data_IF_084191397648
#
_entry.id   IF_084191397648
#
_cell.length_a   1.000
_cell.length_b   1.000
_cell.length_c   1.000
_cell.angle_alpha   90.00
_cell.angle_beta   90.00
_cell.angle_gamma   90.00
#
_symmetry.space_group_name_H-M   'P 1'
#
loop_
_entity.id
_entity.type
_entity.pdbx_description
1 polymer ?
#
# COMPACT_ATOMS: atom_id res chain seq x y z
N UNK A 1 -15.47 12.37 4.95
CA UNK A 1 -15.28 13.89 5.64
C UNK A 1 -14.77 14.16 6.93
N UNK A 2 -15.24 12.98 8.00
CA UNK A 2 -14.72 12.97 9.45
C UNK A 2 -13.40 12.11 9.49
N UNK A 3 -13.62 11.00 8.51
CA UNK A 3 -12.22 10.02 8.38
C UNK A 3 -10.71 10.70 7.62
N UNK A 4 -11.61 11.34 6.37
CA UNK A 4 -10.27 12.32 6.31
C UNK A 4 -9.55 13.30 7.27
N UNK A 5 -10.31 14.00 7.54
CA UNK A 5 -9.67 14.81 9.19
C UNK A 5 -8.81 14.28 9.90
N UNK A 6 -9.18 12.68 10.23
CA UNK A 6 -8.57 12.15 11.08
C UNK A 6 -7.28 11.64 10.41
N UNK A 7 -7.25 11.72 9.30
CA UNK A 7 -5.98 10.81 8.50
C UNK A 7 -5.19 12.25 7.97
N UNK A 8 -5.59 13.21 7.94
CA UNK A 8 -5.17 14.30 7.80
C UNK A 8 -4.16 14.44 9.14
N UNK A 9 -4.66 14.72 10.39
CA UNK A 9 -4.01 14.84 11.75
C UNK A 9 -3.13 14.32 11.78
N UNK A 10 -3.17 13.02 11.83
CA UNK A 10 -2.48 11.55 12.19
C UNK A 10 -1.25 11.52 11.11
N UNK A 11 -1.44 12.04 9.72
CA UNK A 11 -0.31 12.11 8.87
C UNK A 11 0.55 13.49 9.16
N UNK A 12 -0.26 14.75 9.78
CA UNK A 12 0.60 15.83 10.05
C UNK A 12 1.30 15.83 10.91
N UNK A 13 1.08 14.87 12.14
CA UNK A 13 1.73 14.75 13.54
C UNK A 13 3.00 13.70 13.18
N UNK A 14 2.78 13.11 12.72
CA UNK A 14 3.74 11.98 11.87
C UNK A 14 4.72 12.97 10.97
N UNK A 15 4.60 13.92 10.34
CA UNK A 15 5.25 14.32 8.89
C UNK A 15 6.10 15.22 10.25
N UNK A 16 5.34 16.25 11.27
CA UNK A 16 5.85 17.17 12.30
C UNK A 16 6.93 16.47 12.79
N UNK A 17 6.86 15.24 13.33
CA UNK A 17 8.10 14.66 14.36
C UNK A 17 9.65 14.08 13.01
N UNK A 18 9.37 14.06 11.99
CA UNK A 18 9.89 13.67 11.08
C UNK A 18 10.70 14.49 10.91
N UNK A 19 10.21 15.98 10.39
CA UNK A 19 10.88 16.85 10.46
C UNK A 19 11.45 17.53 11.34
N UNK A 20 11.16 16.64 12.47
CA UNK A 20 12.30 16.99 14.06
C UNK A 20 13.54 15.98 13.98
N UNK A 21 12.64 14.84 13.50
CA UNK A 21 14.10 13.93 13.26
C UNK A 21 15.23 14.01 12.05
N UNK A 22 14.90 14.72 11.08
CA UNK A 22 15.35 15.07 10.18
C UNK A 22 16.44 16.00 10.30
N UNK A 23 15.85 17.26 10.64
CA UNK A 23 16.91 18.43 11.03
C UNK A 23 17.61 18.29 12.04
N UNK A 24 17.12 17.47 12.89
CA UNK A 24 18.50 17.14 13.93
C UNK A 24 19.80 15.98 13.35
N UNK A 25 19.20 15.50 12.21
CA UNK A 25 19.93 14.40 11.74
C UNK A 25 21.06 15.49 10.81
N UNK A 26 20.38 16.06 10.10
CA UNK A 26 21.31 17.35 9.37
C UNK A 26 21.70 18.15 9.91
N UNK A 27 21.74 18.33 11.27
CA UNK A 27 22.43 19.21 12.19
C UNK A 27 24.09 18.38 12.70
N UNK A 28 24.03 17.03 12.18
CA UNK A 28 24.85 15.98 12.87
C UNK A 28 24.82 15.68 14.40
N UNK A 29 23.06 15.21 14.94
CA UNK A 29 23.06 15.06 16.18
C UNK A 29 23.36 13.03 15.52
N UNK A 30 24.48 12.54 16.04
CA UNK A 30 24.89 10.92 16.13
C UNK A 30 23.54 10.24 16.05
N UNK A 31 22.27 10.62 16.99
CA UNK A 31 21.74 9.52 17.48
C UNK A 31 20.41 9.79 16.71
N UNK A 32 20.00 10.60 16.08
CA UNK A 32 19.35 10.62 15.09
C UNK A 32 18.52 10.14 14.27
N UNK A 33 19.73 9.38 13.71
CA UNK A 33 19.61 8.29 12.45
C UNK A 33 18.78 7.00 13.11
N UNK A 34 19.63 6.85 14.57
CA UNK A 34 18.83 5.48 15.09
C UNK A 34 17.42 5.63 15.33
N UNK A 35 16.92 6.80 15.18
CA UNK A 35 15.75 7.29 15.83
C UNK A 35 14.44 7.66 14.71
N UNK A 36 15.50 7.54 13.16
CA UNK A 36 14.81 7.83 12.48
C UNK A 36 14.36 6.18 11.83
N UNK A 37 15.25 5.08 12.00
CA UNK A 37 14.67 3.98 11.84
C UNK A 37 14.46 3.41 12.96
N UNK A 38 14.23 3.28 14.24
CA UNK A 38 13.02 2.71 14.84
C UNK A 38 11.25 3.74 14.37
N UNK A 39 11.27 4.77 13.73
CA UNK A 39 10.19 5.79 13.42
C UNK A 39 9.57 4.59 12.02
N UNK A 40 10.27 4.32 11.33
CA UNK A 40 10.33 4.10 10.00
C UNK A 40 10.42 2.59 9.73
N UNK A 41 11.22 1.67 10.51
CA UNK A 41 11.40 0.19 10.26
C UNK A 41 10.09 -0.51 10.39
N UNK A 42 9.02 -0.54 10.96
CA UNK A 42 8.05 -0.76 11.32
C UNK A 42 7.15 -0.76 9.27
N UNK A 43 7.23 0.38 9.03
CA UNK A 43 6.38 1.08 7.60
C UNK A 43 6.90 0.29 6.93
N UNK A 44 8.53 0.16 6.71
CA UNK A 44 9.38 -0.45 6.06
C UNK A 44 9.29 -1.79 5.75
N UNK A 45 9.38 -2.26 6.49
CA UNK A 45 9.08 -3.80 6.69
C UNK A 45 7.40 -4.56 6.24
N UNK A 46 6.57 -3.78 6.38
CA UNK A 46 5.20 -3.91 6.09
C UNK A 46 5.30 -3.74 4.71
N UNK A 47 6.12 -2.33 3.88
CA UNK A 47 5.93 -2.64 3.11
C UNK A 47 6.82 -3.60 2.02
N UNK A 48 7.78 -4.13 2.40
CA UNK A 48 8.51 -5.32 1.84
C UNK A 48 7.78 -6.78 1.90
N UNK A 49 7.13 -6.87 3.44
CA UNK A 49 5.85 -8.10 3.10
C UNK A 49 5.03 -8.06 2.27
N UNK A 50 4.73 -7.35 2.00
CA UNK A 50 2.89 -7.11 1.78
C UNK A 50 3.47 -7.52 -0.35
N UNK A 51 4.55 -7.61 -0.36
CA UNK A 51 4.86 -7.74 -1.58
C UNK A 51 5.09 -9.30 -1.80
N UNK A 52 4.92 -10.34 -0.73
CA UNK A 52 5.30 -11.53 -0.80
C UNK A 52 6.76 -11.95 -0.29
N UNK A 53 7.56 -10.83 0.06
CA UNK A 53 8.97 -11.60 0.71
C UNK A 53 8.42 -12.21 2.02
N UNK A 54 9.52 -13.31 2.19
CA UNK A 54 9.11 -14.09 3.53
C UNK A 54 9.82 -12.99 4.56
N UNK A 55 9.36 -13.07 6.30
CA UNK A 55 9.56 -11.93 7.12
C UNK A 55 10.80 -12.34 7.25
N UNK A 56 12.13 -13.24 7.17
CA UNK A 56 12.91 -13.16 7.33
C UNK A 56 14.03 -12.06 6.42
N UNK A 57 13.76 -12.56 5.54
CA UNK A 57 14.16 -11.84 3.90
C UNK A 57 13.51 -10.10 3.65
N UNK A 58 12.47 -10.14 4.48
CA UNK A 58 12.04 -8.37 4.85
C UNK A 58 12.87 -7.67 5.69
N UNK A 59 13.17 -8.50 6.82
CA UNK A 59 14.19 -7.73 7.71
C UNK A 59 15.57 -7.59 7.10
N UNK A 60 16.26 -8.45 6.72
CA UNK A 60 17.39 -8.29 5.83
C UNK A 60 17.22 -6.85 4.83
N UNK A 61 16.21 -7.03 3.77
CA UNK A 61 16.20 -5.65 2.85
C UNK A 61 15.85 -4.10 3.53
N UNK A 62 14.72 -4.37 4.74
CA UNK A 62 14.51 -3.18 5.47
C UNK A 62 15.83 -2.58 6.36
N UNK A 63 16.67 -3.33 6.34
CA UNK A 63 18.54 -3.25 7.11
C UNK A 63 19.07 -1.98 5.61
N UNK A 64 18.95 -3.07 4.42
CA UNK A 64 19.66 -2.35 3.26
C UNK A 64 18.65 -0.79 2.69
N UNK A 65 17.31 -1.20 2.79
CA UNK A 65 16.65 0.62 2.30
C UNK A 65 17.05 1.60 3.48
N UNK A 66 16.98 0.87 4.71
CA UNK A 66 17.74 2.36 5.86
C UNK A 66 18.83 2.62 5.51
N UNK A 67 19.87 2.00 4.91
CA UNK A 67 21.10 2.48 4.60
C UNK A 67 20.84 3.27 3.76
N UNK A 68 20.45 2.76 2.43
CA UNK A 68 19.98 3.87 1.50
C UNK A 68 19.57 4.93 1.61
N UNK A 69 18.22 4.79 2.87
CA UNK A 69 18.08 6.03 3.19
C UNK A 69 18.66 7.34 3.77
N UNK A 70 19.71 6.46 5.24
CA UNK A 70 20.52 7.23 5.44
C UNK A 70 21.26 8.22 4.27
N UNK A 71 22.08 7.89 3.32
CA UNK A 71 22.94 8.15 1.93
C UNK A 71 21.76 9.21 1.20
N UNK A 72 20.28 9.35 1.04
CA UNK A 72 19.65 10.37 0.53
C UNK A 72 18.99 11.24 1.40
N UNK A 73 19.18 10.86 2.85
CA UNK A 73 18.49 12.20 3.32
C UNK A 73 19.29 13.21 3.63
N UNK A 74 20.65 12.75 3.69
CA UNK A 74 21.74 13.88 3.80
C UNK A 74 21.84 15.01 2.93
N UNK A 75 21.37 14.40 1.66
CA UNK A 75 21.83 15.76 0.41
C UNK A 75 20.49 16.08 -0.07
N UNK A 76 19.24 15.51 0.20
CA UNK A 76 18.23 16.26 -0.74
C UNK A 76 17.01 16.86 0.63
N UNK A 77 15.89 17.98 -0.23
CA UNK A 77 15.33 18.47 0.12
C UNK A 77 14.30 18.02 0.30
N UNK A 78 13.84 16.78 0.08
CA UNK A 78 12.29 15.83 0.39
C UNK A 78 12.12 15.41 1.61
N UNK A 79 10.83 15.57 1.88
CA UNK A 79 10.67 15.12 3.09
C UNK A 79 11.01 13.26 3.91
N UNK A 80 11.04 13.57 4.96
CA UNK A 80 11.41 12.20 5.18
C UNK A 80 10.59 10.95 4.87
N UNK A 81 9.66 10.95 4.31
CA UNK A 81 8.23 10.11 4.55
C UNK A 81 8.54 10.09 3.21
N UNK A 82 8.85 11.11 2.15
CA UNK A 82 9.02 11.15 0.92
C UNK A 82 10.07 9.82 0.15
N UNK A 83 11.24 10.50 0.64
CA UNK A 83 12.51 9.51 0.41
C UNK A 83 12.37 8.17 1.18
N UNK A 84 11.65 7.74 2.61
CA UNK A 84 11.94 6.34 2.98
C UNK A 84 11.07 5.71 2.29
N UNK A 85 9.46 5.83 1.56
CA UNK A 85 8.94 5.31 1.06
C UNK A 85 8.93 5.21 -0.17
N UNK A 86 10.02 6.16 -0.79
CA UNK A 86 10.12 6.02 -2.52
C UNK A 86 11.29 4.86 -2.73
N UNK A 87 12.51 4.88 -1.42
CA UNK A 87 13.37 3.47 -1.15
C UNK A 87 13.07 2.52 -1.40
N UNK A 88 12.04 2.60 -0.80
CA UNK A 88 11.36 1.04 0.04
C UNK A 88 10.28 0.79 -1.31
N UNK A 89 9.79 1.52 -1.82
CA UNK A 89 8.58 0.52 -3.08
C UNK A 89 9.74 0.48 -4.52
N UNK A 90 11.04 1.33 -4.55
CA UNK A 90 11.92 0.84 -5.46
C UNK A 90 12.97 -0.04 -5.14
N UNK A 91 13.48 -0.26 -4.19
CA UNK A 91 14.02 -2.04 -3.57
C UNK A 91 12.77 -2.88 -3.74
N UNK A 92 11.63 -2.84 -2.87
CA UNK A 92 10.29 -4.31 -3.15
C UNK A 92 9.35 -4.22 -4.20
N UNK A 93 9.47 -3.81 -5.31
CA UNK A 93 8.22 -3.82 -6.63
C UNK A 93 7.56 -4.76 -6.34
N UNK A 94 6.21 -4.76 -6.27
CA UNK A 94 4.99 -5.51 -5.98
C UNK A 94 4.62 -7.09 -6.96
N UNK A 95 4.74 -7.86 -6.57
CA UNK A 95 4.69 -9.14 -6.99
C UNK A 95 3.22 -9.72 -6.58
N UNK A 96 2.09 -9.90 -7.73
CA UNK A 96 1.06 -10.43 -7.02
C UNK A 96 0.89 -12.21 -6.15
N UNK A 97 0.35 -11.78 -5.35
CA UNK A 97 0.58 -13.57 -4.32
C UNK A 97 -0.85 -13.52 -4.53
N UNK A 98 -1.31 -14.71 -5.43
CA UNK A 98 -2.95 -15.27 -5.59
C UNK A 98 -3.23 -16.13 -4.67
N UNK A 99 -3.55 -15.06 -3.79
CA UNK A 99 -4.91 -16.37 -2.45
C UNK A 99 -5.54 -17.20 -3.20
N UNK A 100 -5.32 -18.11 -2.96
CA UNK A 100 -6.50 -19.85 -3.43
C UNK A 100 -7.01 -20.23 -2.04
N UNK A 101 -8.03 -19.75 -1.08
CA UNK A 101 -8.12 -20.27 0.10
C UNK A 101 -9.83 -20.72 -0.33
N UNK A 102 -9.62 -22.17 0.76
CA UNK A 102 -11.13 -22.87 0.77
C UNK A 102 -11.87 -21.81 1.76
N UNK A 103 -11.24 -20.92 2.32
CA UNK A 103 -11.92 -20.54 3.59
C UNK A 103 -12.80 -19.09 3.20
N UNK A 104 -13.30 -19.38 2.05
CA UNK A 104 -14.58 -17.96 2.08
C UNK A 104 -14.25 -16.95 1.96
N UNK A 105 -13.19 -15.84 2.07
CA UNK A 105 -12.94 -14.53 2.50
C UNK A 105 -14.34 -13.86 2.50
N UNK A 106 -14.79 -13.97 1.04
CA UNK A 106 -15.90 -13.28 0.67
C UNK A 106 -16.91 -13.31 1.71
N UNK A 107 -17.42 -14.45 2.41
CA UNK A 107 -18.45 -14.29 3.44
C UNK A 107 -18.01 -13.94 4.20
N UNK A 108 -16.51 -13.94 5.21
CA UNK A 108 -16.42 -13.09 6.11
C UNK A 108 -16.24 -11.56 6.29
N UNK A 109 -15.73 -11.21 4.81
CA UNK A 109 -15.75 -9.37 4.77
C UNK A 109 -17.69 -9.27 4.48
N UNK A 110 -19.12 -10.12 3.23
CA UNK A 110 -19.63 -9.80 3.68
C UNK A 110 -20.82 -10.01 5.07
N UNK A 111 -19.85 -10.75 6.30
CA UNK A 111 -20.84 -9.96 7.53
C UNK A 111 -20.08 -9.50 8.25
N UNK A 112 -18.94 -8.56 7.56
CA UNK A 112 -18.47 -7.79 8.36
C UNK A 112 -19.11 -6.78 9.36
N UNK A 113 -19.11 -6.09 10.16
CA UNK A 113 -19.53 -5.36 11.17
C UNK A 113 -18.67 -3.95 11.98
N UNK A 114 -17.34 -4.19 11.81
CA UNK A 114 -16.20 -3.70 12.19
C UNK A 114 -15.32 -3.97 11.03
N UNK A 115 -14.99 -2.81 10.65
CA UNK A 115 -13.39 -2.57 9.76
C UNK A 115 -12.56 -2.69 10.45
N UNK A 116 -11.92 -2.74 11.80
CA UNK A 116 -10.89 -2.65 12.58
C UNK A 116 -10.37 -4.22 12.57
N UNK A 117 -11.73 -4.66 13.18
CA UNK A 117 -11.50 -6.36 13.29
C UNK A 117 -11.48 -6.72 11.96
N UNK A 118 -12.24 -6.80 10.96
CA UNK A 118 -12.10 -7.26 9.65
C UNK A 118 -10.49 -7.19 8.91
N UNK A 119 -10.21 -6.22 9.10
CA UNK A 119 -8.65 -5.98 8.73
C UNK A 119 -7.66 -6.71 9.03
N UNK A 120 -7.54 -7.28 10.16
CA UNK A 120 -6.94 -7.98 11.35
C UNK A 120 -7.13 -9.64 10.55
N UNK A 121 -7.73 -10.54 9.55
CA UNK A 121 -8.11 -10.85 8.98
C UNK A 121 -7.04 -11.62 8.05
N UNK A 122 -6.08 -12.19 7.97
CA UNK A 122 -4.92 -12.33 6.93
C UNK A 122 -5.81 -12.34 5.69
N UNK A 123 -7.20 -13.43 5.31
CA UNK A 123 -7.66 -14.06 4.53
C UNK A 123 -8.42 -13.04 3.87
N UNK A 124 -9.23 -12.09 4.92
CA UNK A 124 -10.00 -10.88 4.50
C UNK A 124 -8.77 -9.92 3.54
N UNK A 125 -7.58 -9.31 4.62
CA UNK A 125 -6.93 -8.31 4.11
C UNK A 125 -5.90 -8.74 2.66
N UNK A 126 -5.79 -10.31 2.65
CA UNK A 126 -5.71 -10.73 0.96
C UNK A 126 -6.57 -10.23 0.10
N UNK A 127 -7.31 -10.65 0.40
CA UNK A 127 -9.12 -10.25 -0.71
C UNK A 127 -9.03 -8.60 -0.48
N UNK A 128 -8.53 -8.08 0.05
CA UNK A 128 -8.79 -6.31 -0.02
C UNK A 128 -7.37 -6.13 -0.72
N UNK A 129 -6.61 -6.24 -0.60
CA UNK A 129 -5.21 -6.72 -1.42
C UNK A 129 -5.35 -6.91 -2.95
N UNK A 130 -6.26 -8.21 -3.25
CA UNK A 130 -6.26 -8.47 -4.71
C UNK A 130 -6.82 -7.16 -5.38
N UNK A 131 -8.38 -6.78 -4.06
CA UNK A 131 -9.44 -5.53 -5.45
C UNK A 131 -8.32 -4.87 -5.45
N UNK A 132 -7.36 -3.79 -4.33
CA UNK A 132 -6.11 -2.78 -4.95
C UNK A 132 -5.96 -3.10 -6.01
N UNK A 133 -5.28 -4.73 -6.22
CA UNK A 133 -4.16 -4.92 -7.43
C UNK A 133 -4.56 -4.49 -8.77
N UNK A 134 -6.37 -4.25 -8.76
CA UNK A 134 -7.06 -4.56 -9.95
C UNK A 134 -6.68 -2.75 -10.32
N UNK A 135 -6.49 -2.16 -9.78
CA UNK A 135 -6.52 -0.89 -9.93
C UNK A 135 -5.25 -0.26 -10.85
N UNK A 136 -4.13 -1.40 -10.69
CA UNK A 136 -2.97 -0.79 -11.32
C UNK A 136 -2.04 -0.17 -10.49
N UNK A 137 -0.97 -1.02 -10.33
CA UNK A 137 0.10 -0.43 -9.40
C UNK A 137 0.58 0.72 -8.72
N UNK A 138 0.33 1.69 -9.32
CA UNK A 138 0.59 3.08 -8.93
C UNK A 138 -0.92 3.58 -8.33
N UNK A 139 -2.02 3.58 -8.89
CA UNK A 139 -3.14 3.53 -7.71
C UNK A 139 -3.03 2.81 -6.42
N UNK A 140 -2.74 1.63 -6.59
CA UNK A 140 -2.50 0.35 -5.71
C UNK A 140 -1.80 1.65 -4.78
N UNK A 141 -0.76 1.85 -5.35
CA UNK A 141 0.72 2.21 -4.40
C UNK A 141 0.17 3.77 -3.23
N UNK A 142 -0.86 4.22 -4.25
CA UNK A 142 -1.33 5.68 -4.03
C UNK A 142 -2.38 5.45 -2.61
N UNK A 143 -2.78 3.81 -2.72
CA UNK A 143 -3.75 3.52 -1.47
C UNK A 143 -3.31 3.15 -0.25
N UNK A 144 -2.15 2.46 -0.65
CA UNK A 144 -1.55 1.99 0.66
C UNK A 144 -0.64 3.04 1.52
N UNK A 145 -0.29 3.96 0.53
CA UNK A 145 0.87 5.29 1.01
C UNK A 145 -0.52 6.10 1.78
N UNK A 146 -1.72 6.33 0.94
CA UNK A 146 -1.82 7.28 1.69
C UNK A 146 -2.92 7.02 3.00
N UNK A 147 -3.54 5.48 2.79
CA UNK A 147 -4.41 5.12 3.96
C UNK A 147 -3.47 4.41 5.29
N UNK A 148 -2.88 3.49 4.71
CA UNK A 148 -2.05 3.02 5.99
C UNK A 148 -1.17 3.33 6.25
N UNK A 149 0.00 3.85 5.28
CA UNK A 149 1.07 4.17 5.79
C UNK A 149 0.95 6.36 6.21
N UNK A 150 -0.25 6.67 5.79
CA UNK A 150 -0.75 8.36 6.41
C UNK A 150 0.04 9.26 6.00
N UNK A 151 0.60 8.51 4.75
CA UNK A 151 1.06 9.88 3.49
C UNK A 151 0.38 11.14 3.20
N UNK A 152 1.14 12.45 3.23
CA UNK A 152 0.23 13.55 3.34
C UNK A 152 0.17 13.24 1.55
N UNK A 153 -1.08 14.00 0.56
CA UNK A 153 -0.93 14.05 -0.90
C UNK A 153 0.01 14.40 -1.69
N UNK A 154 0.45 15.27 -1.00
CA UNK A 154 2.37 15.82 -1.27
C UNK A 154 3.16 15.06 -1.44
N UNK A 155 3.38 14.34 -0.57
CA UNK A 155 4.41 13.13 0.06
C UNK A 155 4.35 11.61 -1.08
N UNK A 156 2.43 11.14 -1.19
CA UNK A 156 2.73 10.06 -1.22
C UNK A 156 2.57 10.26 -3.14
N UNK A 157 2.39 11.71 -3.47
CA UNK A 157 2.36 11.98 -5.04
C UNK A 157 4.17 12.13 -5.56
N UNK A 158 5.29 12.67 -4.54
CA UNK A 158 6.33 12.74 -4.90
C UNK A 158 7.20 11.14 -4.90
N UNK A 159 6.10 10.31 -4.12
CA UNK A 159 7.01 8.93 -4.11
C UNK A 159 6.09 8.18 -5.46
N UNK A 160 5.13 8.33 -6.23
CA UNK A 160 4.51 8.01 -7.20
C UNK A 160 4.90 8.71 -8.59
N UNK A 161 6.00 9.68 -8.45
CA UNK A 161 6.25 10.82 -9.12
C UNK A 161 4.93 11.27 -10.43
N UNK A 162 3.80 11.59 -9.06
CA UNK A 162 2.82 12.50 -9.59
C UNK A 162 2.47 13.94 -9.13
N UNK A 163 2.11 14.49 -10.26
CA UNK A 163 1.57 16.05 -10.17
C UNK A 163 0.58 16.15 -8.97
N UNK A 164 0.65 17.36 -8.29
CA UNK A 164 0.24 17.63 -6.68
C UNK A 164 -2.03 17.39 -7.47
N UNK A 165 -2.15 17.60 -8.70
CA UNK A 165 -3.20 18.00 -9.37
C UNK A 165 -3.92 16.63 -9.48
N UNK A 166 -3.15 15.69 -10.20
CA UNK A 166 -3.05 14.67 -10.57
C UNK A 166 -3.44 13.82 -9.21
N UNK A 167 -2.58 13.61 -8.61
CA UNK A 167 -3.05 12.92 -6.67
C UNK A 167 -4.23 13.35 -6.09
N UNK A 168 -4.39 14.68 -5.80
CA UNK A 168 -5.50 15.42 -5.66
C UNK A 168 -6.74 14.60 -6.19
N UNK A 169 -7.06 14.65 -7.31
CA UNK A 169 -7.80 13.85 -8.31
C UNK A 169 -8.24 12.37 -8.02
N UNK A 170 -6.80 11.79 -7.94
CA UNK A 170 -6.85 10.06 -8.05
C UNK A 170 -7.48 9.72 -6.51
N UNK A 171 -6.95 10.53 -5.59
CA UNK A 171 -7.75 10.46 -3.82
C UNK A 171 -9.00 10.68 -4.36
N UNK A 172 -9.75 11.60 -4.46
CA UNK A 172 -10.99 12.10 -4.51
C UNK A 172 -12.21 11.06 -5.47
N UNK A 173 -11.02 9.93 -6.59
CA UNK A 173 -11.69 8.76 -6.87
C UNK A 173 -11.79 7.64 -6.53
N UNK A 174 -10.56 7.60 -5.75
CA UNK A 174 -10.23 6.29 -4.96
C UNK A 174 -11.28 5.63 -4.33
N UNK A 175 -12.39 6.20 -3.46
CA UNK A 175 -13.51 4.96 -2.63
C UNK A 175 -14.29 4.57 -3.97
N UNK A 176 -14.72 5.55 -4.45
CA UNK A 176 -15.40 4.59 -6.18
C UNK A 176 -14.69 3.33 -6.59
N UNK A 177 -13.71 4.06 -7.11
CA UNK A 177 -12.87 2.71 -7.91
C UNK A 177 -12.69 1.80 -7.16
N UNK A 178 -12.08 1.89 -6.37
CA UNK A 178 -11.44 0.70 -5.29
C UNK A 178 -13.19 0.13 -4.13
N UNK A 179 -14.27 0.26 -4.31
CA UNK A 179 -15.07 -0.07 -3.88
C UNK A 179 -16.17 -1.69 -4.99
N UNK A 180 -15.54 -0.39 -6.37
CA UNK A 180 -16.13 -1.34 -7.64
C UNK A 180 -15.37 -2.25 -7.66
N UNK A 181 -13.62 -2.57 -7.33
CA UNK A 181 -12.94 -3.59 -7.52
C UNK A 181 -13.29 -4.52 -6.48
N UNK A 182 -13.68 -3.86 -5.84
CA UNK A 182 -13.99 -4.71 -3.95
C UNK A 182 -15.00 -5.64 -4.63
N UNK A 183 -15.96 -5.21 -4.51
CA UNK A 183 -17.54 -6.07 -5.25
C UNK A 183 -17.43 -6.67 -6.44
N UNK A 184 -16.44 -6.67 -7.41
CA UNK A 184 -16.16 -7.60 -8.17
C UNK A 184 -15.33 -8.69 -7.87
N UNK A 185 -14.59 -8.55 -6.96
CA UNK A 185 -14.13 -9.35 -6.49
C UNK A 185 -14.31 -10.41 -5.33
N UNK A 186 -15.47 -10.01 -5.31
CA UNK A 186 -16.44 -10.74 -3.77
C UNK A 186 -17.76 -11.67 -5.14
N UNK A 187 -17.98 -11.30 -6.21
CA UNK A 187 -18.30 -11.78 -7.30
C UNK A 187 -17.57 -13.12 -7.19
N UNK A 188 -16.70 -12.44 -8.18
CA UNK A 188 -15.15 -13.40 -8.28
C UNK A 188 -15.05 -14.92 -7.61
N UNK A 189 -14.68 -14.67 -6.67
CA UNK A 189 -15.22 -15.79 -5.68
C UNK A 189 -14.17 -17.34 -6.14
N UNK A 190 -12.68 -16.41 -6.51
CA UNK A 190 -11.10 -17.35 -6.69
C UNK A 190 -11.27 -17.85 -8.22
N UNK A 191 -12.30 -17.56 -8.97
CA UNK A 191 -12.51 -17.93 -10.51
C UNK A 191 -14.17 -18.74 -10.54
N UNK A 192 -14.67 -19.18 -9.28
CA UNK A 192 -15.43 -19.91 -9.38
C UNK A 192 -17.24 -19.34 -8.75
N UNK A 193 -17.49 -18.23 -9.84
CA UNK A 193 -18.70 -17.62 -8.95
C UNK A 193 -20.11 -18.74 -8.77
N UNK A 194 -20.58 -18.17 -7.84
CA UNK A 194 -21.71 -19.10 -7.60
C UNK A 194 -23.05 -18.81 -8.67
N UNK A 195 -23.16 -17.75 -9.62
CA UNK A 195 -24.39 -17.50 -10.36
C UNK A 195 -23.58 -17.63 -11.78
N UNK A 196 -24.17 -19.12 -12.21
CA UNK A 196 -23.87 -20.10 -13.66
C UNK A 196 -23.90 -18.51 -14.54
N UNK A 197 -24.69 -17.97 -14.54
CA UNK A 197 -24.67 -16.43 -15.89
C UNK A 197 -23.54 -15.26 -15.77
N UNK A 198 -23.06 -15.36 -14.46
CA UNK A 198 -22.12 -15.01 -14.24
C UNK A 198 -21.11 -15.28 -14.59
N UNK A 199 -20.76 -16.46 -14.51
CA UNK A 199 -19.77 -17.86 -15.03
C UNK A 199 -19.62 -17.83 -16.43
N UNK A 200 -20.72 -17.67 -17.27
CA UNK A 200 -20.86 -18.12 -18.33
C UNK A 200 -20.22 -16.28 -19.24
N UNK A 201 -21.04 -15.07 -18.91
CA UNK A 201 -20.34 -14.03 -19.24
C UNK A 201 -18.95 -13.76 -18.97
N UNK A 202 -18.26 -14.55 -17.85
CA UNK A 202 -16.82 -14.54 -16.88
C UNK A 202 -16.04 -15.32 -18.58
N UNK A 203 -16.71 -16.76 -18.61
CA UNK A 203 -15.62 -17.62 -19.31
C UNK A 203 -15.89 -16.59 -20.61
N UNK A 204 -16.92 -15.99 -21.23
CA UNK A 204 -17.00 -15.29 -22.66
C UNK A 204 -16.40 -14.05 -22.74
N UNK A 205 -15.89 -13.76 -21.92
CA UNK A 205 -14.67 -12.51 -21.77
C UNK A 205 -13.58 -13.02 -21.51
N UNK A 206 -13.26 -14.47 -21.64
CA UNK A 206 -11.83 -14.77 -21.31
C UNK A 206 -10.64 -14.16 -20.06
N UNK A 207 -12.17 -14.25 -19.17
CA UNK A 207 -11.39 -13.85 -17.76
C UNK A 207 -11.04 -15.00 -16.92
N UNK A 208 -9.69 -15.74 -17.06
CA UNK A 208 -8.85 -16.31 -16.40
C UNK A 208 -8.40 -15.98 -15.18
N UNK A 209 -8.07 -15.13 -14.58
CA UNK A 209 -7.44 -14.31 -13.39
C UNK A 209 -8.62 -13.53 -13.33
N UNK A 210 -8.12 -13.02 -11.70
CA UNK A 210 -8.98 -11.51 -11.31
C UNK A 210 -7.91 -10.32 -12.22
N UNK A 211 -8.65 -9.48 -12.83
CA UNK A 211 -8.23 -8.32 -13.49
C UNK A 211 -9.31 -7.96 -14.48
N UNK A 212 -8.76 -6.80 -14.97
CA UNK A 212 -9.56 -5.75 -15.49
C UNK A 212 -10.86 -6.56 -16.67
N UNK A 213 -10.44 -7.76 -17.23
CA UNK A 213 -11.82 -8.47 -17.49
C UNK A 213 -12.49 -8.88 -17.19
N UNK A 214 -11.97 -9.15 -15.91
CA UNK A 214 -13.35 -10.08 -14.85
C UNK A 214 -13.92 -8.89 -14.02
N UNK A 215 -13.85 -7.84 -14.18
CA UNK A 215 -14.06 -6.76 -13.16
C UNK A 215 -15.06 -5.49 -14.39
N UNK A 216 -14.55 -6.13 -15.47
CA UNK A 216 -15.50 -5.69 -16.45
C UNK A 216 -16.72 -6.03 -16.67
N UNK A 217 -16.56 -7.36 -16.97
CA UNK A 217 -17.49 -8.60 -16.93
C UNK A 217 -18.89 -8.87 -15.99
N UNK A 218 -18.06 -8.59 -14.49
CA UNK A 218 -19.02 -8.46 -13.39
C UNK A 218 -19.71 -6.82 -13.18
N UNK A 219 -19.12 -6.25 -13.83
CA UNK A 219 -19.54 -4.67 -13.70
C UNK A 219 -20.92 -4.95 -14.74
N UNK A 220 -20.88 -5.12 -15.93
CA UNK A 220 -22.21 -5.18 -16.85
C UNK A 220 -22.88 -6.61 -16.22
N UNK A 221 -22.82 -7.37 -15.87
CA UNK A 221 -23.67 -8.07 -15.20
C UNK A 221 -24.35 -7.86 -14.47
N UNK A 222 -23.80 -6.92 -13.07
CA UNK A 222 -24.75 -6.55 -11.98
C UNK A 222 -25.76 -5.39 -12.80
N UNK A 223 -25.31 -4.97 -13.46
CA UNK A 223 -26.45 -3.87 -14.43
C UNK A 223 -27.81 -4.60 -14.51
N UNK A 224 -27.69 -5.55 -15.15
CA UNK A 224 -28.67 -6.79 -15.08
C UNK A 224 -29.53 -8.05 -14.15
N UNK A 225 -28.56 -8.08 -13.05
CA UNK A 225 -28.80 -9.15 -12.19
C UNK A 225 -28.70 -8.69 -10.67
N UNK A 226 -30.32 -8.70 -10.21
CA UNK A 226 -30.33 -8.11 -8.99
C UNK A 226 -29.71 -8.92 -8.26
N UNK A 227 -29.60 -10.90 -8.13
CA UNK A 227 -28.88 -11.26 -6.86
C UNK A 227 -27.34 -11.26 -6.77
N UNK A 228 -26.77 -10.59 -8.18
CA UNK A 228 -25.17 -10.55 -7.84
C UNK A 228 -25.17 -9.08 -7.56
N UNK A 229 -26.06 -8.47 -8.00
CA UNK A 229 -26.02 -6.56 -6.95
C UNK A 229 -26.12 -6.46 -5.88
N UNK A 230 -27.07 -7.41 -4.77
CA UNK A 230 -27.34 -7.74 -3.84
C UNK A 230 -26.29 -8.66 -3.24
N UNK A 231 -25.41 -10.11 -3.56
CA UNK A 231 -24.63 -10.46 -3.09
C UNK A 231 -23.11 -9.89 -3.13
N UNK A 232 -23.24 -8.73 -4.08
CA UNK A 232 -21.97 -7.86 -3.98
C UNK A 232 -22.21 -6.11 -3.03
N UNK A 233 -22.98 -6.13 -2.24
CA UNK A 233 -23.31 -4.87 -0.97
C UNK A 233 -22.49 -5.58 -0.20
N UNK A 234 -21.65 -4.93 0.24
CA UNK A 234 -20.60 -4.63 1.41
C UNK A 234 -21.39 -3.37 2.81
N UNK A 235 -21.67 -3.84 3.90
CA UNK A 235 -22.04 -2.90 5.44
C UNK A 235 -21.38 -1.72 5.55
N UNK A 236 -19.85 -2.40 5.21
CA UNK A 236 -18.58 -1.67 5.74
C UNK A 236 -18.21 -0.54 4.49
N UNK A 237 -17.81 0.80 4.72
CA UNK A 237 -17.02 1.16 3.59
C UNK A 237 -16.12 0.63 2.84
N UNK A 238 -16.00 0.08 1.71
CA UNK A 238 -14.65 -0.40 0.96
C UNK A 238 -13.07 0.34 1.14
N UNK A 239 -13.05 1.55 1.67
CA UNK A 239 -12.27 2.21 2.16
C UNK A 239 -11.33 2.23 3.34
N UNK A 240 -12.26 2.20 4.52
CA UNK A 240 -12.70 1.85 5.72
C UNK A 240 -11.46 0.55 5.71
N UNK A 241 -12.22 -0.31 5.53
CA UNK A 241 -11.85 -1.83 5.52
C UNK A 241 -10.44 -1.68 5.08
N UNK A 242 -9.93 -1.37 3.60
CA UNK A 242 -8.10 -0.94 3.55
C UNK A 242 -7.75 -0.45 4.30
N UNK A 243 -7.59 0.89 4.72
CA UNK A 243 -7.25 1.50 5.59
C UNK A 243 -7.18 0.91 7.27
N UNK A 244 -7.79 -0.12 7.26
CA UNK A 244 -8.19 -0.87 8.45
C UNK A 244 -6.72 -2.31 8.47
N UNK A 245 -6.63 -2.48 7.76
CA UNK A 245 -5.41 -3.21 7.25
C UNK A 245 -4.19 -2.63 8.03
N UNK A 246 -3.91 -3.19 8.94
CA UNK A 246 -2.76 -3.38 9.96
C UNK A 246 -1.25 -3.19 9.51
N UNK A 247 -0.45 -2.31 9.87
CA UNK A 247 0.85 -2.35 9.76
C UNK A 247 1.64 -3.36 10.26
N UNK A 248 2.13 -4.18 9.70
CA UNK A 248 2.98 -4.93 10.08
C UNK A 248 3.78 -5.05 10.98
N UNK A 249 3.85 -5.15 12.12
CA UNK A 249 4.70 -4.65 13.14
C UNK A 249 6.28 -5.56 13.17
N UNK A 250 7.25 -5.55 12.83
CA UNK A 250 8.28 -6.33 13.25
C UNK A 250 9.06 -6.73 14.16
N UNK A 251 8.94 -7.82 13.91
CA UNK A 251 9.13 -8.58 15.45
C UNK A 251 11.00 -7.83 16.05
N UNK A 252 10.35 -7.98 17.17
CA UNK A 252 11.78 -7.32 18.17
C UNK A 252 13.12 -8.03 17.53
N UNK A 253 12.89 -9.40 17.65
CA UNK A 253 14.31 -10.53 17.60
C UNK A 253 15.11 -9.81 15.62
N UNK A 254 14.31 -9.57 14.37
CA UNK A 254 14.75 -8.86 13.30
C UNK A 254 14.95 -7.40 13.73
N UNK A 255 14.28 -6.70 14.72
CA UNK A 255 14.27 -5.38 14.93
C UNK A 255 15.86 -4.93 15.36
N UNK A 256 16.44 -6.05 16.27
CA UNK A 256 17.62 -5.99 17.02
C UNK A 256 18.55 -6.50 15.97
N UNK A 257 18.32 -6.99 14.70
CA UNK A 257 19.19 -7.65 13.78
C UNK A 257 19.09 -5.80 12.34
N UNK A 258 18.33 -5.44 12.32
CA UNK A 258 18.60 -4.21 11.53
C UNK A 258 19.57 -3.27 12.01
N UNK A 259 19.29 -2.85 13.10
CA UNK A 259 19.93 -1.90 13.97
C UNK A 259 22.17 -2.40 13.85
N UNK A 260 21.94 -3.94 14.45
CA UNK A 260 23.21 -4.47 13.71
C UNK A 260 23.67 -4.46 12.58
N UNK A 261 23.23 -4.45 11.42
CA UNK A 261 23.48 -4.90 10.27
C UNK A 261 23.59 -2.85 9.71
N UNK A 262 22.59 -2.29 10.13
CA UNK A 262 22.98 -0.70 10.10
C UNK A 262 24.55 0.08 11.03
N UNK A 263 24.20 -0.81 12.22
CA UNK A 263 25.91 -0.44 12.61
C UNK A 263 27.25 -1.47 12.20
N UNK A 264 27.17 -2.56 11.22
CA UNK A 264 28.34 -3.19 11.02
C UNK A 264 28.50 -2.17 9.13
N UNK A 265 27.78 -1.69 8.74
CA UNK A 265 27.48 -0.83 7.51
C UNK A 265 28.41 0.93 7.88
N UNK A 266 29.30 0.55 9.33
CA UNK A 266 29.54 1.92 9.72
C UNK A 266 28.80 3.13 10.21
N UNK A 267 26.85 2.83 10.24
CA UNK A 267 26.09 3.77 10.27
C UNK A 267 25.56 4.43 11.78
N UNK A 268 25.81 5.65 12.50
CA UNK A 268 25.60 5.72 13.98
C UNK A 268 24.14 5.39 13.98
N UNK A 269 23.83 4.51 15.10
CA UNK A 269 22.71 4.04 15.39
C UNK A 269 22.19 3.89 16.92
N UNK A 270 23.33 5.22 17.46
CA UNK A 270 23.33 4.80 19.22
C UNK A 270 22.27 5.77 19.66
N UNK A 271 21.12 6.19 19.04
CA UNK A 271 19.75 6.90 19.17
C UNK A 271 18.81 5.73 19.47
N UNK A 272 19.26 4.78 18.81
CA UNK A 272 17.85 3.38 18.56
C UNK A 272 17.91 2.89 20.02
N UNK A 273 16.23 2.66 19.76
CA UNK A 273 15.92 2.07 21.31
C UNK A 273 16.42 0.18 21.19
N UNK A 274 16.37 -0.26 20.04
CA UNK A 274 17.17 -1.39 20.02
C UNK A 274 18.67 -1.97 19.90
N UNK A 275 19.58 -0.06 19.88
CA UNK A 275 20.70 -0.66 20.00
C UNK A 275 21.32 -1.13 21.26
N UNK A 276 21.42 -2.01 21.32
CA UNK A 276 22.80 -2.34 22.23
C UNK A 276 24.54 -2.87 21.68
N UNK A 277 24.93 -2.17 22.33
CA UNK A 277 26.62 -1.60 22.34
C UNK A 277 27.35 -3.76 22.38
N UNK A 278 27.08 -4.37 23.40
CA UNK A 278 27.37 -5.52 23.40
C UNK A 278 26.97 -6.44 22.51
N UNK A 279 25.36 -6.64 21.76
CA UNK A 279 25.52 -7.43 20.53
C UNK A 279 25.92 -6.78 19.22
N UNK A 280 26.11 -5.30 19.07
CA UNK A 280 27.12 -5.01 18.03
C UNK A 280 28.68 -5.23 18.07
N UNK A 281 29.01 -5.33 18.99
CA UNK A 281 30.58 -5.66 19.57
C UNK A 281 30.64 -7.25 19.05
N UNK A 282 29.47 -8.02 19.91
CA UNK A 282 29.73 -9.47 19.65
C UNK A 282 29.37 -10.29 18.31
N UNK A 283 28.42 -9.31 17.55
CA UNK A 283 28.06 -9.35 16.15
C UNK A 283 29.49 -9.98 15.48
N UNK A 284 29.43 -11.01 14.66
CA UNK A 284 30.69 -11.76 14.04
C UNK A 284 30.81 -10.05 12.88
N UNK A 285 32.18 -9.47 12.98
CA UNK A 285 32.30 -8.46 11.87
C UNK A 285 33.16 -9.58 11.27
N UNK A 286 32.46 -9.03 10.00
CA UNK A 286 33.15 -9.61 8.87
C UNK A 286 34.54 -9.01 8.23
N UNK A 287 34.83 -8.33 8.97
CA UNK A 287 36.13 -7.22 9.27
C UNK A 287 37.63 -8.64 9.23
N UNK A 288 37.42 -9.39 8.13
CA UNK A 288 38.63 -10.13 7.46
C UNK A 288 38.72 -9.94 6.34
N UNK A 289 39.65 -8.99 6.58
CA UNK A 289 40.23 -8.21 4.69
C UNK A 289 40.76 -9.51 3.84
N UNK A 290 39.56 -9.61 3.07
CA UNK A 290 39.70 -10.73 1.79
C UNK A 290 38.73 -10.02 0.60
N UNK A 291 39.42 -9.42 -0.17
CA UNK A 291 39.02 -8.78 -1.61
C UNK A 291 37.98 -9.21 -2.46
N UNK A 292 36.41 -8.84 -1.55
CA UNK A 292 35.27 -9.55 -2.30
C UNK A 292 35.14 -8.27 -3.25
N UNK A 293 35.03 -7.98 -4.65
CA UNK A 293 35.12 -7.03 -5.81
C UNK A 293 34.27 -6.66 -5.55
N UNK A 294 34.19 -5.10 -5.22
CA UNK A 294 33.12 -3.99 -5.14
C UNK A 294 32.07 -4.68 -6.15
N UNK A 295 31.08 -4.37 -6.08
CA UNK A 295 30.04 -4.34 -6.85
C UNK A 295 30.17 -3.37 -7.44
N UNK A 296 30.47 -2.86 -9.20
CA UNK A 296 30.49 -1.55 -9.49
C UNK A 296 29.64 -0.70 -8.99
N UNK A 297 29.99 0.25 -8.40
CA UNK A 297 28.98 1.21 -8.62
C UNK A 297 28.50 1.86 -9.49
N UNK A 298 27.23 1.56 -10.06
CA UNK A 298 26.60 2.08 -11.01
C UNK A 298 26.05 3.09 -10.55
N UNK A 299 26.77 4.41 -11.13
CA UNK A 299 26.81 5.71 -11.13
C UNK A 299 25.69 6.11 -10.94
N UNK A 300 24.53 6.03 -10.03
CA UNK A 300 23.32 6.43 -9.98
C UNK A 300 23.61 7.97 -9.96
N UNK A 301 23.45 8.52 -11.55
CA UNK A 301 23.38 9.53 -11.75
C UNK A 301 21.78 9.87 -11.22
N UNK A 302 21.51 11.47 -10.58
CA UNK A 302 20.32 11.87 -10.21
C UNK A 302 20.00 12.02 -11.75
N UNK A 303 19.04 11.07 -12.49
CA UNK A 303 18.50 11.44 -13.95
C UNK A 303 16.80 11.60 -12.76
N UNK A 304 16.94 13.10 -12.73
CA UNK A 304 15.33 13.31 -13.02
C UNK A 304 15.07 13.50 -14.52
N UNK A 305 14.66 11.86 -14.89
CA UNK A 305 14.26 12.18 -16.31
C UNK A 305 12.79 12.32 -16.44
N UNK A 306 12.03 13.21 -16.67
CA UNK A 306 10.84 13.49 -17.01
C UNK A 306 10.40 12.82 -18.35
N UNK A 307 9.71 10.87 -17.84
CA UNK A 307 9.06 10.21 -18.51
C UNK A 307 7.65 10.69 -18.48
N UNK A 308 6.99 11.70 -18.94
CA UNK A 308 5.70 11.61 -19.82
C UNK A 308 5.81 10.30 -20.61
N UNK A 309 4.77 9.23 -20.10
CA UNK A 309 4.33 8.01 -20.65
C UNK A 309 2.78 8.47 -20.47
N UNK A 310 2.07 8.41 -21.46
CA UNK A 310 0.46 8.23 -21.13
C UNK A 310 -0.08 7.72 -20.34
N UNK A 311 -0.86 8.58 -19.54
CA UNK A 311 -2.15 8.18 -18.73
C UNK A 311 -3.43 7.86 -18.98
N UNK A 312 -3.43 6.51 -19.72
CA UNK A 312 -4.68 6.28 -19.92
C UNK A 312 -5.55 4.54 -19.54
N UNK A 313 -5.34 3.65 -18.54
CA UNK A 313 -5.81 3.01 -17.79
C UNK A 313 -6.39 3.24 -16.65
N UNK A 314 -6.45 4.07 -16.19
CA UNK A 314 -7.24 4.63 -14.90
C UNK A 314 -8.80 4.81 -14.99
N UNK A 315 -9.15 5.30 -16.40
CA UNK A 315 -10.36 5.91 -16.83
C UNK A 315 -11.22 5.36 -17.14
N UNK A 316 -11.13 3.76 -17.06
CA UNK A 316 -12.32 2.62 -17.75
C UNK A 316 -12.67 2.06 -16.39
N UNK A 317 -11.95 2.29 -15.19
CA UNK A 317 -12.51 1.59 -14.00
C UNK A 317 -13.39 3.01 -12.74
N UNK A 318 -12.38 4.03 -13.41
CA UNK A 318 -13.24 5.17 -12.34
C UNK A 318 -14.83 6.09 -13.27
N UNK A 319 -15.03 5.35 -15.00
CA UNK A 319 -16.27 5.67 -15.37
C UNK A 319 -17.42 4.99 -15.38
N UNK A 320 -17.57 4.67 -13.73
CA UNK A 320 -19.01 4.27 -12.94
C UNK A 320 -19.90 5.56 -13.61
N UNK A 321 -20.51 5.42 -14.29
CA UNK A 321 -21.96 6.41 -14.20
C UNK A 321 -23.04 5.80 -12.89
N UNK A 322 -22.59 6.00 -12.22
CA UNK A 322 -23.56 5.49 -10.77
C UNK A 322 -23.98 7.25 -10.06
N UNK A 323 -24.05 8.24 -10.74
CA UNK A 323 -24.31 9.47 -10.66
C UNK A 323 -25.44 9.44 -11.12
N UNK A 324 -25.85 9.20 -12.45
CA UNK A 324 -26.86 9.35 -13.34
C UNK A 324 -28.17 7.83 -12.69
N UNK A 325 -27.36 7.02 -12.29
CA UNK A 325 -28.57 5.73 -11.70
C UNK A 325 -28.90 6.13 -10.16
N UNK A 326 -28.40 6.86 -9.40
CA UNK A 326 -28.78 7.86 -8.29
C UNK A 326 -30.14 8.81 -8.60
N UNK A 327 -29.73 9.94 -9.38
CA UNK A 327 -31.00 10.89 -10.00
C UNK A 327 -32.01 9.91 -10.98
N UNK A 328 -32.11 9.17 -11.33
CA UNK A 328 -33.15 8.28 -11.85
C UNK A 328 -33.66 8.01 -10.56
N UNK A 329 -33.44 7.36 -9.80
CA UNK A 329 -34.16 6.72 -8.99
C UNK A 329 -35.04 7.48 -8.10
N UNK A 330 -34.62 9.05 -7.99
CA UNK A 330 -34.90 10.32 -7.30
C UNK A 330 -36.25 10.62 -8.07
N UNK A 331 -36.20 10.67 -8.98
CA UNK A 331 -37.38 11.26 -9.74
C UNK A 331 -38.52 10.12 -10.85
N UNK A 332 -38.39 9.02 -9.61
CA UNK A 332 -39.27 7.81 -10.11
C UNK A 332 -40.38 7.67 -8.74
N UNK A 333 -40.23 8.45 -7.49
CA UNK A 333 -41.40 8.58 -6.83
C UNK A 333 -42.53 9.79 -6.64
N UNK A 334 -43.63 9.01 -7.50
CA UNK A 334 -45.04 9.68 -7.06
C UNK A 334 -45.73 9.18 -8.00
N UNK A 335 -46.74 7.81 -8.26
CA UNK A 335 -47.32 8.32 -9.10
C UNK A 335 -48.84 9.72 -8.72
N UNK A 336 -49.34 10.13 -9.23
CA UNK A 336 -50.72 11.25 -8.68
C UNK A 336 -52.04 10.25 -8.85
N UNK A 337 -52.02 10.60 -7.67
CA UNK A 337 -54.01 10.45 -7.49
C UNK A 337 -54.82 9.89 -8.52
N UNK A 338 -55.23 9.11 -8.43
CA UNK A 338 -56.78 8.71 -9.22
C UNK A 338 -57.34 7.62 -8.05
#
# INVERSE_FOLDING_TARGET
MADDKATSAAAEERQRRDDELLAAHRKGDARAFGRIADAWMDDVYDRVLVTGVPSSEAGERTAAILADVHGAIASGDASLGTVVMGTARTAAPWKPTVSHGKDHPEDKLAAATDAAVSGKDPAVAGLLWDAAHVLGERVRDLLDLHLRHKLTAAEAGAVLDLPADKTAELIQKLPNGYANALRARLLWRGGDPEHDALKADLDKAGASAFGDKAVRAVHQHVRTCDQCRARSMIALPPIELFAAIPVAEMPRGLKDKVIIALADEGLEVTGSEFYDEAKVKAAPGDSDGSGRGAPKAGKATPAMAAAAASVLAAEGIFDGDEAKAADEAKTARLPPHL
#
